data_IF_683862114090
#
_entry.id   IF_683862114090
#
_cell.length_a   1.000
_cell.length_b   1.000
_cell.length_c   1.000
_cell.angle_alpha   90.00
_cell.angle_beta   90.00
_cell.angle_gamma   90.00
#
_symmetry.space_group_name_H-M   'P 1'
#
loop_
_entity.id
_entity.type
_entity.pdbx_description
1 polymer ?
#
# COMPACT_ATOMS: atom_id res chain seq x y z
N UNK A 1 7.47 20.82 31.74
CA UNK A 1 6.26 20.02 32.43
C UNK A 1 7.56 18.62 33.04
N UNK A 2 6.72 18.34 33.89
CA UNK A 2 7.35 17.13 34.29
C UNK A 2 6.14 15.80 34.28
N UNK A 3 6.07 14.69 34.21
CA UNK A 3 5.99 13.37 33.88
C UNK A 3 5.16 13.04 35.27
N UNK A 4 3.93 12.88 35.32
CA UNK A 4 3.24 12.45 36.87
C UNK A 4 1.93 11.65 37.03
N UNK A 5 2.73 10.50 37.34
CA UNK A 5 1.34 9.64 38.07
C UNK A 5 -0.33 10.07 38.38
N UNK A 6 -1.07 9.21 37.70
CA UNK A 6 -2.65 9.73 37.72
C UNK A 6 -3.24 8.35 37.50
N UNK A 7 -3.77 8.20 38.54
CA UNK A 7 -4.44 6.74 38.05
C UNK A 7 -5.94 6.71 37.94
N UNK A 8 -6.09 8.03 37.55
CA UNK A 8 -7.79 8.60 37.16
C UNK A 8 -7.80 8.51 35.83
N UNK A 9 -6.64 7.89 35.56
CA UNK A 9 -6.41 8.58 33.84
C UNK A 9 -6.50 7.20 33.11
N UNK A 10 -6.93 6.86 32.20
CA UNK A 10 -6.75 5.33 31.13
C UNK A 10 -5.05 5.13 30.95
N UNK A 11 -4.42 5.91 30.77
CA UNK A 11 -2.53 5.72 30.82
C UNK A 11 -1.94 5.75 32.01
N UNK A 12 -2.77 5.97 32.60
CA UNK A 12 -1.79 5.80 34.17
C UNK A 12 -0.70 7.03 34.87
N UNK A 13 -0.28 8.11 33.50
CA UNK A 13 0.14 9.15 33.72
C UNK A 13 0.12 10.15 32.84
N UNK A 14 -0.04 11.48 33.40
CA UNK A 14 -0.13 12.83 32.42
C UNK A 14 1.21 14.03 32.86
N UNK A 15 1.26 14.70 31.66
CA UNK A 15 2.26 16.32 31.70
C UNK A 15 1.63 17.12 32.65
N UNK A 16 2.28 17.29 33.91
CA UNK A 16 1.78 18.95 34.40
C UNK A 16 2.66 19.81 34.86
N UNK A 17 2.59 20.84 34.52
CA UNK A 17 3.21 22.15 34.17
C UNK A 17 3.15 22.45 36.32
N UNK A 18 4.35 22.64 36.64
CA UNK A 18 4.56 22.93 38.01
C UNK A 18 4.69 24.23 38.39
N UNK A 19 5.23 25.41 37.12
CA UNK A 19 5.13 26.64 36.96
C UNK A 19 4.36 27.46 38.40
N UNK A 20 5.06 27.98 38.69
CA UNK A 20 4.40 29.08 39.59
C UNK A 20 3.92 30.32 39.00
N UNK A 21 3.83 30.71 37.92
CA UNK A 21 3.07 31.30 37.19
C UNK A 21 1.61 30.64 36.19
N UNK A 22 2.14 29.55 37.09
CA UNK A 22 -0.01 28.50 36.40
C UNK A 22 -0.13 27.51 37.47
N UNK A 23 0.41 28.44 38.17
CA UNK A 23 -0.56 28.27 40.45
C UNK A 23 -2.37 28.40 39.82
N UNK A 24 -2.98 27.51 40.14
CA UNK A 24 -4.67 27.93 40.26
C UNK A 24 -4.94 27.03 38.56
N UNK A 25 -4.11 27.08 37.41
CA UNK A 25 -5.04 26.71 36.21
C UNK A 25 -4.23 25.86 36.01
N UNK A 26 -5.29 24.58 35.76
CA UNK A 26 -4.82 22.68 35.77
C UNK A 26 -4.20 22.64 34.32
N UNK A 27 -2.59 23.00 33.70
CA UNK A 27 -1.74 22.94 33.18
C UNK A 27 -1.23 21.49 33.02
N UNK A 28 -2.45 20.52 32.76
CA UNK A 28 -1.90 19.27 32.04
C UNK A 28 -2.28 19.01 30.72
N UNK A 29 -1.50 17.77 30.65
CA UNK A 29 -2.02 17.45 28.84
C UNK A 29 -1.24 15.72 28.81
N UNK A 30 -2.26 15.36 27.82
CA UNK A 30 -1.69 13.81 27.87
C UNK A 30 -1.08 13.35 27.33
N UNK A 31 -0.29 12.12 27.97
CA UNK A 31 1.37 11.82 27.23
C UNK A 31 1.34 11.18 25.98
N UNK A 32 -0.34 11.39 25.48
CA UNK A 32 -0.64 11.18 23.63
C UNK A 32 -0.74 12.31 23.41
N UNK A 33 -0.65 13.61 23.88
CA UNK A 33 -0.83 14.64 23.04
C UNK A 33 0.35 14.81 21.94
N UNK A 34 -0.05 15.31 21.01
CA UNK A 34 0.94 15.42 19.63
C UNK A 34 1.30 13.95 18.91
N UNK A 35 0.58 13.17 19.08
CA UNK A 35 1.37 11.36 19.00
C UNK A 35 0.08 11.34 17.92
N UNK A 36 0.08 9.51 17.60
CA UNK A 36 -0.67 9.00 16.76
C UNK A 36 -1.93 8.95 17.72
N UNK A 37 -1.64 9.07 18.84
CA UNK A 37 -2.73 8.34 20.09
C UNK A 37 -3.28 9.28 20.61
N UNK A 38 -3.38 10.56 19.96
CA UNK A 38 -3.89 11.58 20.54
C UNK A 38 -5.74 11.55 20.09
N UNK A 39 -6.07 11.77 21.90
CA UNK A 39 -8.10 11.46 21.97
C UNK A 39 -8.37 9.90 21.52
N UNK A 40 -7.76 9.09 21.27
CA UNK A 40 -7.83 7.78 21.27
C UNK A 40 -8.55 7.03 22.57
N UNK A 41 -9.56 6.42 22.18
CA UNK A 41 -10.33 5.69 23.91
C UNK A 41 -9.28 4.42 24.22
N UNK A 42 -8.78 4.16 22.92
CA UNK A 42 -7.77 2.31 23.02
C UNK A 42 -6.76 2.53 23.50
N UNK A 43 -6.13 1.76 24.49
CA UNK A 43 -5.48 1.66 25.28
C UNK A 43 -3.89 1.29 24.60
N UNK A 44 -2.53 2.09 24.81
CA UNK A 44 -1.26 1.86 24.42
C UNK A 44 -1.26 1.19 23.71
N UNK A 45 -1.04 -0.18 24.41
CA UNK A 45 -0.83 -1.60 24.19
C UNK A 45 -1.52 -2.28 23.22
N UNK A 46 -2.85 -2.34 23.33
CA UNK A 46 -4.01 -2.37 21.95
C UNK A 46 -3.65 -1.36 20.77
N UNK A 47 -3.06 -0.50 20.69
CA UNK A 47 -2.57 0.35 19.54
C UNK A 47 -1.35 -0.38 18.94
N UNK A 48 -0.74 -0.99 20.20
CA UNK A 48 1.11 -1.02 19.63
C UNK A 48 0.64 -2.93 19.03
N UNK A 49 -0.10 -3.57 20.04
CA UNK A 49 -0.69 -4.82 19.32
C UNK A 49 -1.10 -4.81 17.82
N UNK A 50 -1.89 -3.50 17.99
CA UNK A 50 -2.33 -3.57 16.49
C UNK A 50 -1.52 -3.07 15.33
N UNK A 51 -0.54 -2.42 15.93
CA UNK A 51 0.38 -1.62 14.52
C UNK A 51 1.39 -3.24 14.24
N UNK A 52 1.93 -3.60 15.32
CA UNK A 52 2.65 -5.01 15.17
C UNK A 52 1.69 -5.68 14.12
N UNK A 53 0.39 -6.24 14.51
CA UNK A 53 -0.19 -6.83 13.33
C UNK A 53 -0.44 -6.33 12.31
N UNK A 54 -0.70 -5.20 12.26
CA UNK A 54 -0.82 -4.26 10.62
C UNK A 54 0.24 -4.75 9.66
N UNK A 55 1.09 -4.91 10.00
CA UNK A 55 2.95 -4.79 9.30
C UNK A 55 2.99 -6.20 9.05
N UNK A 56 2.66 -7.01 9.42
CA UNK A 56 2.75 -8.48 8.98
C UNK A 56 1.55 -8.87 8.06
N UNK A 57 0.19 -7.97 7.52
CA UNK A 57 -0.51 -8.07 6.52
C UNK A 57 -1.36 -8.94 6.42
N UNK A 58 -2.46 -8.59 7.84
CA UNK A 58 -3.76 -8.76 7.74
C UNK A 58 -4.45 -10.57 8.12
N UNK A 59 -3.32 -10.99 7.63
CA UNK A 59 -3.84 -12.91 7.02
C UNK A 59 -4.89 -13.44 7.46
N UNK A 60 -5.31 -12.54 8.97
CA UNK A 60 -5.63 -13.99 9.62
C UNK A 60 -7.36 -12.95 10.36
N UNK A 61 -7.12 -12.12 10.81
CA UNK A 61 -7.22 -10.70 11.68
C UNK A 61 -8.79 -10.36 12.14
N UNK A 62 -9.69 -10.54 10.89
CA UNK A 62 -10.89 -9.75 11.55
C UNK A 62 -11.59 -10.88 12.97
N UNK A 63 -11.19 -11.97 12.62
CA UNK A 63 -11.51 -13.17 13.45
C UNK A 63 -10.34 -13.23 14.98
N UNK A 64 -8.90 -13.03 14.76
CA UNK A 64 -8.07 -12.61 15.81
C UNK A 64 -8.06 -11.54 16.42
N UNK A 65 -8.74 -10.34 16.18
CA UNK A 65 -8.83 -9.08 16.81
C UNK A 65 -9.83 -8.83 17.16
N UNK A 66 -11.47 -9.77 16.83
CA UNK A 66 -12.23 -9.92 17.91
C UNK A 66 -12.29 -10.64 18.78
N UNK A 67 -11.28 -11.56 18.85
CA UNK A 67 -10.92 -12.76 19.65
C UNK A 67 -9.87 -12.22 21.17
N UNK A 68 -8.78 -11.38 20.31
CA UNK A 68 -8.04 -9.93 21.09
C UNK A 68 -8.66 -9.32 21.34
N UNK A 69 -8.76 -8.93 22.67
CA UNK A 69 -9.32 -7.47 23.55
C UNK A 69 -9.01 -6.11 22.99
N UNK A 70 -8.53 -5.92 21.64
CA UNK A 70 -7.48 -5.08 20.97
C UNK A 70 -8.85 -3.81 20.59
N UNK A 71 -9.83 -4.44 19.98
CA UNK A 71 -11.10 -3.26 20.09
C UNK A 71 -12.32 -4.08 20.18
N UNK A 72 -13.22 -3.29 20.90
CA UNK A 72 -14.66 -3.83 21.24
C UNK A 72 -15.19 -4.24 20.26
N UNK A 73 -14.79 -3.71 18.79
CA UNK A 73 -15.67 -3.33 17.29
C UNK A 73 -15.08 -3.06 16.34
N UNK A 74 -15.47 -4.14 15.46
CA UNK A 74 -15.41 -3.98 13.85
C UNK A 74 -14.86 -2.64 13.04
N UNK A 75 -15.66 -2.06 13.60
CA UNK A 75 -15.54 0.19 13.53
C UNK A 75 -14.02 0.63 13.97
N UNK A 76 -13.98 0.31 15.05
CA UNK A 76 -13.03 0.84 15.35
C UNK A 76 -11.21 0.52 14.74
N UNK A 77 -11.58 -0.74 14.53
CA UNK A 77 -10.42 -2.19 13.77
C UNK A 77 -10.11 -1.31 12.84
N UNK A 78 -11.52 -0.83 11.71
CA UNK A 78 -11.18 -0.07 10.70
C UNK A 78 -10.63 1.26 10.35
N UNK A 79 -11.25 2.30 11.90
CA UNK A 79 -10.35 3.48 11.92
C UNK A 79 -9.05 3.28 11.92
N UNK A 80 -8.75 2.43 13.02
CA UNK A 80 -7.32 2.76 13.20
C UNK A 80 -6.51 2.18 12.02
N UNK A 81 -7.33 0.79 11.34
CA UNK A 81 -6.38 1.07 9.80
C UNK A 81 -6.32 1.81 8.96
N UNK A 82 -7.46 2.75 9.20
CA UNK A 82 -7.54 3.82 7.99
C UNK A 82 -6.51 4.76 8.26
N UNK A 83 -6.06 4.71 9.47
CA UNK A 83 -5.08 5.85 10.16
C UNK A 83 -3.69 5.38 9.63
N UNK A 84 -3.35 4.09 9.73
CA UNK A 84 -2.17 4.01 9.57
C UNK A 84 -2.02 3.63 8.18
N UNK A 85 -3.02 3.60 7.33
CA UNK A 85 -3.03 3.45 5.70
C UNK A 85 -2.86 4.78 5.31
N UNK A 86 -3.62 6.13 5.82
CA UNK A 86 -3.40 7.18 5.67
C UNK A 86 -1.46 7.76 5.59
N UNK A 87 -0.82 7.41 6.69
CA UNK A 87 0.30 7.19 7.02
C UNK A 87 1.10 6.76 6.45
N UNK A 88 1.22 5.63 5.59
CA UNK A 88 1.83 4.84 4.41
C UNK A 88 1.62 5.06 2.86
N UNK A 89 0.35 5.81 3.02
CA UNK A 89 0.16 6.54 1.88
C UNK A 89 0.70 8.01 1.44
N UNK A 90 1.23 8.64 2.46
CA UNK A 90 1.50 10.19 2.92
C UNK A 90 3.62 9.28 2.54
N UNK A 91 3.42 9.01 3.49
CA UNK A 91 5.26 8.84 3.41
C UNK A 91 5.36 8.10 1.81
N UNK A 92 4.42 7.29 0.96
CA UNK A 92 5.06 6.68 -0.40
C UNK A 92 4.78 7.99 -1.34
N UNK A 93 3.95 9.16 -1.10
CA UNK A 93 3.99 10.19 -1.53
C UNK A 93 5.14 11.05 -1.47
N UNK A 94 5.49 11.19 -0.47
CA UNK A 94 7.17 12.03 -0.33
C UNK A 94 8.29 11.13 -0.95
N UNK A 95 7.99 9.67 -0.60
CA UNK A 95 9.01 9.16 -1.67
C UNK A 95 8.80 9.49 -3.25
N UNK A 96 7.80 8.96 -3.87
CA UNK A 96 7.53 9.53 -5.10
C UNK A 96 7.79 11.12 -5.45
N UNK A 97 7.79 11.84 -4.66
CA UNK A 97 8.20 13.58 -4.71
C UNK A 97 9.86 13.42 -4.93
N UNK A 98 10.53 12.69 -3.99
CA UNK A 98 11.77 12.56 -3.86
C UNK A 98 12.53 12.14 -4.37
N UNK A 99 12.27 10.85 -4.70
CA UNK A 99 12.72 9.70 -5.88
C UNK A 99 12.67 9.04 -7.14
N UNK A 100 10.98 10.30 -7.59
CA UNK A 100 10.32 9.77 -8.53
C UNK A 100 9.70 7.89 -8.79
N UNK A 101 10.18 7.44 -7.86
CA UNK A 101 9.45 6.15 -7.92
C UNK A 101 10.36 5.18 -9.32
N UNK A 102 11.07 5.09 -9.45
CA UNK A 102 11.81 4.63 -11.45
C UNK A 102 12.11 3.30 -10.86
N UNK A 103 12.28 2.75 -11.60
CA UNK A 103 12.56 1.05 -11.50
C UNK A 103 13.06 0.47 -12.59
N UNK A 104 14.06 -0.33 -13.07
CA UNK A 104 14.63 -0.75 -14.51
C UNK A 104 15.73 -0.56 -14.39
N UNK A 105 16.74 -0.71 -15.52
CA UNK A 105 18.03 -1.10 -15.26
C UNK A 105 18.84 -2.04 -16.08
N UNK A 106 19.78 -1.72 -16.73
CA UNK A 106 20.67 -3.66 -16.83
C UNK A 106 20.27 -4.94 -15.85
N UNK A 107 20.35 -4.55 -15.15
CA UNK A 107 19.86 -5.69 -13.44
C UNK A 107 18.56 -6.29 -13.23
N UNK A 108 17.39 -5.30 -14.17
CA UNK A 108 15.84 -5.39 -13.62
C UNK A 108 15.41 -5.49 -14.96
N UNK A 109 14.08 -6.44 -15.40
CA UNK A 109 13.57 -6.42 -15.99
C UNK A 109 12.10 -5.98 -15.15
N UNK A 110 11.14 -5.47 -16.38
CA UNK A 110 9.39 -5.32 -15.58
C UNK A 110 8.92 -5.95 -16.66
N UNK A 111 7.64 -6.36 -15.66
CA UNK A 111 6.99 -6.79 -16.26
C UNK A 111 5.59 -6.30 -16.18
N UNK A 112 4.51 -5.39 -17.26
CA UNK A 112 3.60 -4.42 -17.33
C UNK A 112 2.39 -6.00 -17.76
N UNK A 113 1.42 -4.98 -17.28
CA UNK A 113 0.06 -5.42 -17.61
C UNK A 113 -1.06 -5.14 -17.07
N UNK A 114 -2.36 -4.88 -17.27
CA UNK A 114 -3.44 -3.91 -16.76
C UNK A 114 -4.93 -5.62 -16.35
N UNK A 115 -5.13 -5.17 -14.99
CA UNK A 115 -5.90 -6.44 -14.11
C UNK A 115 -7.23 -5.63 -13.45
N UNK A 116 -8.23 -5.85 -13.62
CA UNK A 116 -9.53 -5.45 -13.27
C UNK A 116 -9.75 -6.12 -11.85
N UNK A 117 -10.15 -4.77 -11.07
CA UNK A 117 -10.02 -5.22 -9.43
C UNK A 117 -11.89 -5.38 -9.40
N UNK A 118 -12.54 -5.27 -10.51
CA UNK A 118 -14.00 -5.67 -10.12
C UNK A 118 -14.18 -6.87 -9.40
N UNK A 119 -15.13 -6.39 -8.85
CA UNK A 119 -15.74 -8.05 -7.95
C UNK A 119 -16.88 -8.83 -9.06
N UNK A 120 -16.11 -9.91 -9.28
CA UNK A 120 -17.12 -10.26 -10.24
C UNK A 120 -18.01 -11.33 -9.92
N UNK A 121 -19.25 -11.11 -10.22
CA UNK A 121 -19.92 -11.96 -9.70
C UNK A 121 -20.11 -13.12 -9.77
N UNK A 122 -20.25 -14.20 -8.84
CA UNK A 122 -20.45 -15.60 -8.15
C UNK A 122 -21.27 -16.43 -9.95
N UNK A 123 -20.57 -17.10 -10.87
CA UNK A 123 -21.94 -17.13 -11.86
C UNK A 123 -22.92 -15.89 -12.63
N UNK A 124 -21.96 -14.72 -12.34
CA UNK A 124 -22.86 -13.44 -13.18
C UNK A 124 -24.38 -13.62 -12.15
N UNK A 125 -24.58 -14.14 -11.02
CA UNK A 125 -25.93 -13.86 -10.55
C UNK A 125 -25.45 -13.50 -9.31
N UNK A 126 -26.69 -12.78 -8.50
CA UNK A 126 -26.44 -11.83 -7.05
C UNK A 126 -26.43 -10.18 -7.14
N UNK A 127 -26.13 -9.48 -6.40
CA UNK A 127 -26.25 -8.07 -6.11
C UNK A 127 -25.03 -7.55 -6.66
N UNK A 128 -25.01 -6.36 -7.48
CA UNK A 128 -24.63 -5.85 -8.67
C UNK A 128 -23.71 -5.06 -7.31
N UNK A 129 -22.44 -5.22 -6.81
CA UNK A 129 -21.92 -4.37 -6.30
C UNK A 129 -21.36 -2.92 -6.68
N UNK A 130 -21.58 -1.82 -6.20
CA UNK A 130 -21.62 -0.89 -6.71
C UNK A 130 -19.69 -0.37 -7.38
N UNK A 131 -18.55 -1.89 -7.39
CA UNK A 131 -18.04 -1.56 -7.80
C UNK A 131 -18.08 -2.36 -9.38
N UNK A 132 -19.14 -2.85 -9.72
CA UNK A 132 -19.35 -3.45 -11.23
C UNK A 132 -19.41 -2.63 -12.14
N UNK A 133 -20.12 -1.14 -11.45
CA UNK A 133 -20.45 -0.11 -12.58
C UNK A 133 -18.87 0.52 -12.30
N UNK A 134 -17.73 0.59 -11.96
CA UNK A 134 -16.05 0.87 -12.23
C UNK A 134 -15.83 0.30 -13.46
N UNK A 135 -15.73 1.41 -14.55
CA UNK A 135 -15.01 1.09 -15.68
C UNK A 135 -13.11 1.04 -15.80
N UNK A 136 -12.94 1.52 -14.50
CA UNK A 136 -11.19 1.45 -14.30
C UNK A 136 -10.66 0.57 -14.11
N UNK A 137 -9.33 0.17 -14.94
CA UNK A 137 -8.35 -0.89 -14.34
C UNK A 137 -7.32 -0.42 -13.60
N UNK A 138 -6.54 -1.14 -13.09
CA UNK A 138 -5.39 -1.32 -12.51
C UNK A 138 -4.14 -1.41 -13.44
N UNK A 139 -3.41 -0.38 -13.85
CA UNK A 139 -2.00 -0.79 -14.69
C UNK A 139 -1.20 -0.84 -13.42
N UNK A 140 -0.71 -2.13 -14.28
CA UNK A 140 0.34 -2.91 -12.58
C UNK A 140 1.99 -2.71 -13.95
N UNK A 141 2.88 -2.42 -13.23
CA UNK A 141 4.54 -2.68 -13.61
C UNK A 141 5.31 -3.02 -12.57
N UNK A 142 5.59 -3.92 -12.55
CA UNK A 142 6.84 -5.47 -11.91
C UNK A 142 7.70 -4.71 -12.00
N UNK A 143 8.73 -4.13 -10.84
CA UNK A 143 10.59 -4.30 -11.57
C UNK A 143 10.59 -5.86 -10.92
N UNK A 144 11.64 -6.64 -11.54
CA UNK A 144 12.24 -8.07 -10.89
C UNK A 144 13.18 -7.75 -10.61
N UNK A 145 13.79 -8.04 -9.38
CA UNK A 145 15.39 -8.08 -9.27
C UNK A 145 15.95 -9.14 -8.73
N UNK A 146 16.15 -10.51 -8.84
CA UNK A 146 16.42 -11.73 -8.25
C UNK A 146 15.51 -11.86 -7.45
N UNK A 147 15.07 -12.06 -6.32
CA UNK A 147 13.78 -12.03 -4.74
C UNK A 147 13.25 -10.73 -4.77
N UNK A 148 13.69 -9.69 -5.35
CA UNK A 148 12.74 -7.88 -4.94
C UNK A 148 11.54 -8.21 -5.92
N UNK A 149 10.98 -7.43 -5.79
CA UNK A 149 9.69 -7.20 -6.58
C UNK A 149 8.87 -5.82 -6.00
N UNK A 150 8.94 -4.81 -6.73
CA UNK A 150 8.74 -3.44 -7.15
C UNK A 150 7.25 -3.33 -7.50
N UNK A 151 6.32 -3.62 -7.59
CA UNK A 151 5.20 -3.14 -8.14
C UNK A 151 4.85 -1.44 -8.13
N UNK A 152 4.34 -1.29 -9.07
CA UNK A 152 3.82 0.11 -8.88
C UNK A 152 2.33 0.18 -9.90
N UNK A 153 1.46 0.40 -9.25
CA UNK A 153 0.08 0.12 -9.43
C UNK A 153 -0.79 1.34 -9.75
N UNK A 154 -1.29 1.68 -11.11
CA UNK A 154 -2.12 3.21 -11.10
C UNK A 154 -3.38 2.89 -11.55
N UNK A 155 -4.15 3.81 -11.09
CA UNK A 155 -5.63 3.37 -11.81
C UNK A 155 -5.99 4.36 -13.03
N UNK A 156 -6.26 3.52 -13.89
CA UNK A 156 -6.12 3.98 -15.21
C UNK A 156 -8.18 3.91 -15.72
N UNK A 157 -8.43 4.95 -16.50
CA UNK A 157 -9.97 4.78 -16.56
C UNK A 157 -9.76 4.62 -18.10
N UNK A 158 -8.48 4.62 -19.08
CA UNK A 158 -8.57 4.48 -20.80
C UNK A 158 -7.34 3.88 -20.67
N UNK A 159 -7.50 2.32 -21.61
CA UNK A 159 -5.94 1.05 -21.47
C UNK A 159 -5.97 1.92 -23.20
N UNK A 160 -5.71 3.43 -23.74
CA UNK A 160 -4.90 3.11 -24.94
C UNK A 160 -3.53 3.29 -25.04
N UNK A 161 -2.56 3.51 -25.79
CA UNK A 161 -1.33 3.93 -25.96
C UNK A 161 -1.09 5.11 -24.94
N UNK A 162 -1.93 6.14 -25.73
CA UNK A 162 -1.63 7.95 -24.96
C UNK A 162 -1.28 8.05 -23.54
N UNK A 163 -2.43 7.18 -23.05
CA UNK A 163 -2.41 6.53 -21.46
C UNK A 163 -1.47 5.70 -20.25
N UNK A 164 -1.14 5.14 -21.09
CA UNK A 164 0.41 4.30 -20.58
C UNK A 164 1.21 4.15 -20.86
N UNK A 165 1.87 4.74 -21.74
CA UNK A 165 3.51 5.01 -22.14
C UNK A 165 3.71 6.28 -21.48
N UNK A 166 2.90 7.48 -21.25
CA UNK A 166 3.61 8.02 -20.45
C UNK A 166 3.65 7.81 -18.94
N UNK A 167 3.14 6.59 -18.50
CA UNK A 167 3.31 5.93 -17.23
C UNK A 167 4.63 4.94 -17.46
N UNK A 168 4.82 4.38 -17.85
CA UNK A 168 5.96 3.77 -18.41
C UNK A 168 7.28 4.25 -18.34
N UNK A 169 7.13 5.38 -19.58
CA UNK A 169 8.48 6.10 -19.40
C UNK A 169 8.48 7.00 -17.91
N UNK A 170 7.45 7.41 -17.15
CA UNK A 170 7.91 8.46 -15.89
C UNK A 170 8.14 7.03 -14.91
N UNK A 171 7.66 6.05 -14.93
CA UNK A 171 8.45 4.83 -13.81
C UNK A 171 9.72 3.82 -14.44
N UNK A 172 9.62 3.82 -15.54
CA UNK A 172 10.75 2.66 -15.94
C UNK A 172 11.60 3.66 -16.72
N UNK A 173 12.86 3.17 -16.44
CA UNK A 173 14.06 3.68 -17.39
C UNK A 173 14.61 3.12 -18.42
N UNK A 174 14.84 4.04 -19.56
CA UNK A 174 15.15 3.41 -20.78
C UNK A 174 16.00 2.58 -20.57
N UNK A 175 16.60 1.59 -21.96
CA UNK A 175 16.93 0.11 -22.20
C UNK A 175 17.07 -0.97 -21.09
N UNK A 176 15.89 -0.57 -20.36
CA UNK A 176 15.47 -1.84 -19.75
C UNK A 176 14.49 -2.95 -20.62
N UNK A 177 14.67 -4.34 -20.20
CA UNK A 177 13.78 -5.09 -20.43
C UNK A 177 12.90 -5.35 -19.50
N UNK A 178 11.48 -4.82 -20.93
CA UNK A 178 9.85 -4.54 -20.84
C UNK A 178 9.55 -6.04 -21.22
N UNK A 179 8.42 -6.81 -20.43
CA UNK A 179 7.75 -7.92 -20.89
C UNK A 179 6.31 -7.96 -20.45
N UNK A 180 5.66 -7.85 -21.88
CA UNK A 180 4.21 -7.45 -21.97
C UNK A 180 3.90 -8.85 -22.48
N UNK A 181 2.24 -8.74 -22.87
CA UNK A 181 1.94 -9.88 -23.60
C UNK A 181 1.05 -8.43 -24.93
N UNK A 182 1.11 -9.47 -25.96
CA UNK A 182 0.91 -9.21 -27.31
C UNK A 182 0.01 -7.74 -27.93
N UNK A 183 -0.25 -7.03 -26.81
CA UNK A 183 -1.05 -5.89 -26.71
C UNK A 183 -1.04 -5.07 -27.70
N UNK A 184 -1.29 -4.47 -29.13
CA UNK A 184 -1.41 -3.94 -30.05
C UNK A 184 -1.01 -2.67 -29.41
N UNK A 185 -1.20 -1.65 -28.22
CA UNK A 185 -0.76 -0.77 -27.47
C UNK A 185 0.14 -0.09 -27.43
N UNK A 186 1.30 -1.34 -27.61
CA UNK A 186 2.61 -1.34 -27.20
C UNK A 186 3.78 -1.68 -28.39
N UNK A 187 2.88 -2.56 -29.54
CA UNK A 187 3.86 -2.58 -30.15
C UNK A 187 4.24 -1.95 -31.10
N UNK A 188 6.18 -1.78 -31.59
CA UNK A 188 6.98 -1.28 -32.28
C UNK A 188 7.07 0.11 -30.90
N UNK A 189 6.06 0.78 -30.20
CA UNK A 189 6.13 2.01 -29.91
C UNK A 189 7.49 1.89 -28.50
N UNK A 190 7.22 0.90 -27.45
CA UNK A 190 7.91 0.50 -26.86
C UNK A 190 9.79 0.39 -27.05
N UNK A 191 10.14 -0.43 -28.59
CA UNK A 191 11.21 -0.33 -29.15
C UNK A 191 11.68 1.21 -29.53
N UNK A 192 10.97 1.50 -30.20
CA UNK A 192 11.13 2.96 -30.47
C UNK A 192 11.66 4.03 -29.05
N UNK A 193 11.24 3.79 -28.21
CA UNK A 193 11.43 4.74 -26.88
C UNK A 193 12.51 4.43 -26.14
N UNK A 194 13.52 3.34 -26.68
CA UNK A 194 14.61 2.47 -26.35
C UNK A 194 14.37 1.43 -25.27
N UNK A 195 13.54 0.95 -24.95
CA UNK A 195 12.83 -0.25 -24.55
C UNK A 195 13.51 -1.35 -25.38
N UNK A 196 13.89 -2.69 -24.05
CA UNK A 196 14.19 -3.88 -25.01
C UNK A 196 12.81 -5.02 -24.69
N UNK A 197 12.09 -4.35 -25.43
CA UNK A 197 10.21 -4.80 -25.47
C UNK A 197 10.50 -6.34 -25.83
N UNK A 198 9.97 -7.35 -25.43
CA UNK A 198 9.74 -8.86 -25.40
C UNK A 198 7.85 -8.64 -25.06
N UNK A 199 7.24 -9.88 -25.97
CA UNK A 199 6.25 -9.95 -26.10
C UNK A 199 5.62 -11.53 -25.75
N UNK A 200 4.47 -11.84 -25.32
CA UNK A 200 4.40 -13.10 -24.64
C UNK A 200 3.05 -13.24 -25.67
N UNK A 201 2.66 -14.59 -26.35
CA UNK A 201 1.38 -14.37 -26.88
C UNK A 201 1.02 -15.47 -26.05
N UNK A 202 -0.10 -15.47 -24.87
CA UNK A 202 -0.94 -16.25 -24.12
C UNK A 202 -1.72 -17.34 -25.05
N UNK A 203 -2.19 -17.12 -26.19
CA UNK A 203 -2.73 -18.12 -27.06
C UNK A 203 -1.82 -19.23 -27.35
N UNK A 204 -0.84 -19.06 -27.39
CA UNK A 204 0.37 -20.15 -27.76
C UNK A 204 0.97 -20.84 -26.94
N UNK A 205 1.66 -19.73 -25.96
CA UNK A 205 2.55 -20.21 -25.00
C UNK A 205 2.38 -19.13 -23.54
N UNK A 206 2.92 -19.84 -22.97
CA UNK A 206 3.23 -19.85 -20.93
C UNK A 206 4.28 -18.74 -20.87
N UNK A 207 5.62 -19.27 -21.67
CA UNK A 207 6.48 -18.82 -21.87
C UNK A 207 7.11 -18.93 -23.64
N UNK A 208 7.82 -17.74 -23.87
CA UNK A 208 8.21 -17.66 -24.92
C UNK A 208 9.05 -18.52 -25.30
N UNK A 209 9.33 -19.77 -25.98
CA UNK A 209 10.37 -20.27 -26.70
C UNK A 209 11.62 -20.26 -26.78
N UNK A 210 11.55 -19.00 -27.81
CA UNK A 210 12.96 -18.11 -28.10
C UNK A 210 12.98 -16.80 -27.43
N UNK A 211 12.55 -16.33 -26.53
CA UNK A 211 13.35 -15.54 -26.01
C UNK A 211 13.08 -15.79 -23.86
N UNK A 212 12.59 -16.59 -23.69
CA UNK A 212 12.43 -17.36 -22.60
C UNK A 212 11.01 -16.18 -21.64
N UNK A 213 10.74 -15.09 -22.50
CA UNK A 213 9.49 -14.17 -22.18
C UNK A 213 8.44 -14.84 -21.04
N UNK A 214 8.15 -14.37 -20.07
CA UNK A 214 6.75 -14.73 -19.55
C UNK A 214 6.17 -13.90 -18.75
N UNK A 215 5.18 -13.37 -18.77
CA UNK A 215 4.07 -12.18 -17.26
C UNK A 215 3.98 -12.91 -16.32
N UNK A 216 4.48 -14.18 -15.70
CA UNK A 216 4.01 -14.66 -14.73
C UNK A 216 4.20 -14.34 -13.24
N UNK A 217 5.20 -13.51 -13.14
CA UNK A 217 5.36 -12.73 -11.98
C UNK A 217 4.24 -11.54 -12.02
N UNK A 218 4.17 -10.90 -12.36
CA UNK A 218 3.25 -10.18 -12.47
C UNK A 218 1.71 -11.04 -12.37
N UNK A 219 1.34 -11.75 -13.20
CA UNK A 219 0.10 -12.91 -12.63
C UNK A 219 0.16 -13.01 -11.31
N UNK A 220 1.10 -13.92 -10.47
CA UNK A 220 1.18 -14.19 -9.15
C UNK A 220 1.06 -13.15 -8.41
N UNK A 221 1.55 -11.83 -8.71
CA UNK A 221 1.33 -10.82 -7.92
C UNK A 221 0.03 -10.25 -7.77
N UNK A 222 -1.08 -10.46 -9.40
CA UNK A 222 -1.98 -9.85 -9.24
C UNK A 222 -2.83 -10.41 -8.11
N UNK A 223 -2.89 -11.72 -8.56
CA UNK A 223 -3.99 -12.96 -7.27
C UNK A 223 -3.70 -12.64 -6.24
N UNK A 224 -1.93 -12.16 -5.16
CA UNK A 224 -2.06 -11.76 -3.94
C UNK A 224 -2.10 -10.08 -4.07
N UNK A 225 -2.24 -9.39 -4.94
CA UNK A 225 -2.71 -8.26 -4.70
C UNK A 225 -4.23 -7.81 -4.38
N UNK A 226 -5.03 -8.79 -5.34
CA UNK A 226 -6.20 -9.11 -5.07
C UNK A 226 -6.88 -9.23 -4.45
N UNK A 227 -6.41 -10.46 -3.59
CA UNK A 227 -6.88 -10.95 -2.37
C UNK A 227 -6.79 -10.20 -1.14
N UNK A 228 -5.28 -9.25 -1.09
CA UNK A 228 -4.86 -7.95 0.14
C UNK A 228 -5.89 -7.39 -0.17
N UNK A 229 -6.81 -6.72 -1.34
CA UNK A 229 -7.50 -5.67 -1.58
C UNK A 229 -8.83 -6.25 -0.91
N UNK A 230 -9.53 -7.63 -1.48
CA UNK A 230 -10.68 -7.97 -1.35
C UNK A 230 -11.15 -7.97 0.05
N UNK A 231 -10.11 -8.80 1.16
CA UNK A 231 -10.20 -9.43 2.41
C UNK A 231 -10.54 -7.73 3.22
N UNK A 232 -10.14 -7.08 2.75
CA UNK A 232 -10.10 -5.59 3.34
C UNK A 232 -11.49 -4.93 2.84
N UNK A 233 -11.95 -5.80 1.88
CA UNK A 233 -13.18 -4.72 1.55
C UNK A 233 -12.71 -3.36 0.56
N UNK A 234 -10.86 -3.55 0.45
CA UNK A 234 -10.56 -2.63 0.08
C UNK A 234 -10.83 -1.64 -1.23
N UNK A 235 -11.84 -2.60 -1.98
CA UNK A 235 -12.30 -1.68 -3.56
C UNK A 235 -13.74 -1.02 -3.39
N UNK A 236 -14.32 -1.23 -2.82
CA UNK A 236 -15.66 -0.19 -2.05
C UNK A 236 -16.12 0.96 -2.87
N UNK A 237 -14.90 2.00 -2.69
CA UNK A 237 -14.49 3.11 -3.11
C UNK A 237 -13.41 3.21 -4.32
N UNK A 238 -13.42 4.48 -4.96
CA UNK A 238 -12.07 4.67 -5.92
C UNK A 238 -11.12 5.27 -5.08
N UNK A 239 -11.71 5.87 -3.89
CA UNK A 239 -10.41 6.57 -2.96
C UNK A 239 -9.73 5.37 -2.00
N UNK A 240 -10.63 4.75 -1.41
CA UNK A 240 -10.08 2.97 -0.53
C UNK A 240 -9.22 1.95 -1.45
N UNK A 241 -9.71 1.79 -3.12
CA UNK A 241 -8.81 1.23 -3.94
C UNK A 241 -7.57 1.69 -4.07
N UNK A 242 -7.45 3.12 -4.28
CA UNK A 242 -6.25 4.09 -4.14
C UNK A 242 -5.16 4.02 -3.24
N UNK A 243 -5.92 3.86 -1.73
CA UNK A 243 -5.33 3.97 -0.48
C UNK A 243 -4.62 2.47 -0.64
N UNK A 244 -5.32 1.45 -1.27
CA UNK A 244 -4.92 0.05 -0.60
C UNK A 244 -3.96 -0.49 -1.88
N UNK A 245 -3.63 0.23 -2.85
CA UNK A 245 -2.66 -0.07 -4.04
C UNK A 245 -1.61 0.74 -3.33
N UNK A 246 -1.89 1.57 -3.01
CA UNK A 246 -1.09 2.61 -1.96
C UNK A 246 -0.24 2.00 -0.84
N UNK A 247 -0.77 1.39 -0.16
CA UNK A 247 -0.36 0.56 0.77
C UNK A 247 0.58 -0.33 0.33
N UNK A 248 0.19 -1.42 -0.77
CA UNK A 248 0.93 -2.23 -1.61
C UNK A 248 2.02 -1.70 -1.89
N UNK A 249 1.72 -0.44 -2.34
CA UNK A 249 3.42 0.20 -2.57
C UNK A 249 4.90 0.00 -1.59
N UNK A 250 3.79 1.10 -0.56
CA UNK A 250 4.52 1.44 0.71
C UNK A 250 5.31 -0.03 0.80
N UNK A 251 4.86 -1.14 1.31
CA UNK A 251 4.98 -2.31 2.20
C UNK A 251 5.87 -3.01 1.24
N UNK A 252 6.08 -2.83 -0.26
CA UNK A 252 7.25 -3.50 -1.31
C UNK A 252 8.51 -2.50 -1.68
N UNK A 253 8.29 -1.10 -1.32
CA UNK A 253 9.35 -0.04 -1.81
C UNK A 253 9.61 0.70 -0.61
N UNK A 254 9.32 0.23 0.32
CA UNK A 254 9.87 1.24 1.54
C UNK A 254 9.76 -0.05 2.95
N UNK A 255 8.52 -0.98 3.22
CA UNK A 255 8.84 -1.64 4.23
C UNK A 255 9.70 -2.91 4.10
N UNK A 256 9.73 -3.62 3.13
CA UNK A 256 10.41 -4.97 2.96
C UNK A 256 11.78 -4.66 2.82
N UNK A 257 12.23 -3.95 2.48
CA UNK A 257 13.61 -2.54 2.13
C UNK A 257 14.54 -1.89 3.15
N UNK A 258 13.33 -1.55 4.66
CA UNK A 258 13.47 -1.56 5.24
C UNK A 258 14.66 -2.14 6.52
N UNK A 259 15.98 -1.56 7.23
CA UNK A 259 16.17 -2.71 7.93
C UNK A 259 15.81 -3.41 8.83
N UNK A 260 14.71 -2.66 9.54
CA UNK A 260 14.19 -3.38 10.99
C UNK A 260 12.77 -3.84 10.03
N UNK A 261 13.23 -4.17 8.77
CA UNK A 261 11.22 -5.18 8.28
C UNK A 261 10.25 -3.47 7.98
N UNK A 262 9.29 -4.38 7.64
CA UNK A 262 7.59 -3.73 7.80
C UNK A 262 7.03 -2.75 8.74
N UNK A 263 7.77 -3.22 9.95
CA UNK A 263 7.18 -2.91 11.43
C UNK A 263 8.01 -1.60 11.61
N UNK A 264 9.53 -1.82 11.62
CA UNK A 264 10.31 -0.59 11.85
C UNK A 264 10.22 0.00 11.14
N UNK A 265 9.59 0.17 9.48
CA UNK A 265 9.59 1.50 8.53
C UNK A 265 8.24 1.97 9.29
N UNK A 266 7.39 1.09 9.70
CA UNK A 266 5.61 1.83 10.01
C UNK A 266 6.27 2.44 10.82
N UNK A 267 7.17 2.39 12.18
CA UNK A 267 7.63 3.25 13.38
C UNK A 267 8.03 4.39 12.66
N UNK A 268 9.25 4.50 11.71
CA UNK A 268 9.38 5.15 10.92
C UNK A 268 8.65 6.66 10.44
N UNK A 269 7.94 5.88 9.44
CA UNK A 269 6.63 7.01 9.14
C UNK A 269 6.03 7.46 10.27
N UNK A 270 5.62 6.44 11.40
CA UNK A 270 4.72 7.50 12.31
C UNK A 270 5.42 8.54 12.85
N UNK A 271 6.68 8.16 13.16
CA UNK A 271 7.54 9.49 14.04
C UNK A 271 7.60 10.82 13.08
N UNK A 272 7.90 10.31 11.74
CA UNK A 272 8.45 11.68 10.98
C UNK A 272 6.64 12.36 10.86
N UNK A 273 5.60 11.71 10.77
CA UNK A 273 4.43 12.66 10.28
C UNK A 273 3.93 13.47 12.11
N UNK A 274 4.39 12.02 13.38
CA UNK A 274 3.55 13.15 14.70
C UNK A 274 5.05 12.93 15.15
N UNK A 275 6.25 13.90 15.32
CA UNK A 275 7.38 14.50 15.83
C UNK A 275 6.92 15.16 17.07
N UNK A 276 6.39 13.75 17.98
CA UNK A 276 6.13 14.51 19.93
C UNK A 276 7.35 14.39 20.58
#
# INVERSE_FOLDING_TARGET
MKLTRNSKISDGYNWVCRSKNHRGVKSSRSVRTGSLFEKSKISLPSWLTFIYRFSQGLHLRQIDMMQDRIARSSKTLSRMAKVLRKICTKAMKEYQKRRRQQMGGQQEFVVIDESNFRHKRKYGRGRASTTWRRRKWVFGMLGVKHNLRRPILRLVTRRSRNHLIPIIVKHVRPGTILISDEWRAYRGVLANMGYRHFTVNHSHWFVDPNTGAHSQHLERAWLSYKTRVWRLRGNRTEKMLKEHLALIEWTNWLGERHRRGVLGRLFRDIYHQFPV
#
